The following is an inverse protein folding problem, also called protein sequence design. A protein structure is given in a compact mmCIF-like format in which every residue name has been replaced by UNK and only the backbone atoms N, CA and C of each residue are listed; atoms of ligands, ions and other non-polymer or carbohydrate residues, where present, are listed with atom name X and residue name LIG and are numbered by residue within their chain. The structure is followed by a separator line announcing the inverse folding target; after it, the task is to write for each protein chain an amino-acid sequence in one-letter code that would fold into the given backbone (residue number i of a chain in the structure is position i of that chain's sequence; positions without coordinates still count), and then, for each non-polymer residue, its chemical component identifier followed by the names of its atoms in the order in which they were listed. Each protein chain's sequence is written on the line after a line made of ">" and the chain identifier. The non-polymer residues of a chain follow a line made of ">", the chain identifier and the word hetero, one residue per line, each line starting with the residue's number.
data_IF_703356944800
#
_entry.id   IF_703356944800
#
_cell.length_a   1.000
_cell.length_b   1.000
_cell.length_c   1.000
_cell.angle_alpha   90.00
_cell.angle_beta   90.00
_cell.angle_gamma   90.00
#
_symmetry.space_group_name_H-M   'P 1'
#
loop_
_entity.id
_entity.type
_entity.pdbx_description
1 polymer ?
#
# COMPACT_ATOMS: atom_id res chain seq x y z
N UNK A 1 16.66 -13.02 -12.35
CA UNK A 1 16.14 -13.54 -11.54
C UNK A 1 14.78 -14.21 -12.19
N UNK A 2 14.31 -13.87 -12.81
CA UNK A 2 13.28 -14.61 -14.39
C UNK A 2 13.97 -14.56 -15.49
N UNK A 3 15.00 -14.23 -16.14
CA UNK A 3 15.53 -14.17 -17.19
C UNK A 3 15.11 -13.45 -18.33
N UNK A 4 13.76 -12.36 -18.03
CA UNK A 4 13.12 -11.40 -18.89
C UNK A 4 14.01 -10.36 -18.61
N UNK A 5 13.86 -9.30 -19.56
CA UNK A 5 15.10 -8.27 -19.97
C UNK A 5 13.81 -7.27 -19.56
N UNK A 6 14.30 -5.94 -18.43
CA UNK A 6 14.05 -4.41 -18.56
C UNK A 6 13.34 -4.33 -19.72
N UNK A 7 11.83 -3.59 -19.48
CA UNK A 7 11.34 -3.24 -20.93
C UNK A 7 10.57 -2.29 -20.31
N UNK A 8 9.93 -1.06 -21.80
CA UNK A 8 9.01 -0.17 -21.62
C UNK A 8 7.72 -0.78 -20.80
N UNK A 9 7.28 -2.06 -20.86
CA UNK A 9 6.18 -2.43 -20.29
C UNK A 9 6.62 -2.79 -19.15
N UNK A 10 7.70 -2.85 -18.44
CA UNK A 10 7.66 -3.04 -17.05
C UNK A 10 7.84 -1.72 -16.63
N UNK A 11 7.85 -1.10 -16.97
CA UNK A 11 8.09 0.93 -16.60
C UNK A 11 6.72 1.16 -16.58
N UNK A 12 5.61 0.54 -17.18
CA UNK A 12 3.71 0.49 -17.12
C UNK A 12 3.48 0.22 -15.75
N UNK A 13 3.99 -1.15 -15.20
CA UNK A 13 3.66 -1.96 -14.28
C UNK A 13 4.64 -1.08 -13.12
N UNK A 14 5.41 -0.44 -13.03
CA UNK A 14 5.78 0.32 -11.90
C UNK A 14 5.01 1.80 -10.84
N UNK A 15 4.46 2.47 -12.68
CA UNK A 15 4.03 3.23 -12.16
C UNK A 15 2.43 2.72 -11.64
N UNK A 16 2.00 2.13 -12.45
CA UNK A 16 0.25 1.18 -11.95
C UNK A 16 0.60 0.79 -10.36
N UNK A 17 1.78 0.36 -10.09
CA UNK A 17 1.58 0.37 -8.63
C UNK A 17 2.03 0.84 -7.82
N UNK A 18 2.88 2.48 -8.34
CA UNK A 18 2.80 3.02 -7.30
C UNK A 18 0.88 3.85 -7.24
N UNK A 19 0.24 3.51 -7.89
CA UNK A 19 -0.97 4.48 -8.03
C UNK A 19 -1.75 3.22 -7.10
N UNK A 20 -1.27 1.96 -6.93
CA UNK A 20 -2.48 0.79 -6.13
C UNK A 20 -1.98 1.58 -4.83
N UNK A 21 -0.30 1.30 -4.62
CA UNK A 21 -0.07 1.67 -3.22
C UNK A 21 -0.48 2.73 -2.56
N UNK A 22 -0.67 4.26 -3.06
CA UNK A 22 -1.05 5.41 -2.87
C UNK A 22 -2.36 5.17 -2.56
N UNK A 23 -3.35 4.91 -3.52
CA UNK A 23 -4.69 4.35 -3.14
C UNK A 23 -4.68 3.75 -1.60
N UNK A 24 -3.97 2.60 -1.28
CA UNK A 24 -4.26 1.82 -0.50
C UNK A 24 -3.67 2.89 1.06
N UNK A 25 -2.67 3.50 0.83
CA UNK A 25 -2.27 4.25 1.97
C UNK A 25 -3.41 5.12 2.81
N UNK A 26 -3.41 6.08 1.27
CA UNK A 26 -5.16 7.24 1.55
C UNK A 26 -6.00 6.74 2.48
N UNK A 27 -6.20 5.48 1.92
CA UNK A 27 -7.47 4.84 2.69
C UNK A 27 -7.34 5.14 4.19
N UNK A 28 -6.01 4.10 4.18
CA UNK A 28 -5.73 4.22 5.74
C UNK A 28 -6.29 5.44 6.53
N UNK A 29 -4.99 6.62 6.01
CA UNK A 29 -4.77 8.17 6.44
C UNK A 29 -6.97 8.38 6.88
N UNK A 30 -6.93 8.34 5.82
CA UNK A 30 -8.61 8.93 5.91
C UNK A 30 -9.29 8.62 6.62
N UNK A 31 -9.15 6.61 7.35
CA UNK A 31 -10.47 6.34 7.55
C UNK A 31 -9.22 6.64 9.64
N UNK A 32 -7.86 6.71 9.91
CA UNK A 32 -7.59 6.75 11.06
C UNK A 32 -7.97 8.59 11.28
N UNK A 33 -7.97 9.58 10.14
CA UNK A 33 -8.55 11.04 10.23
C UNK A 33 -10.17 10.95 10.79
N UNK A 34 -10.76 10.68 10.01
CA UNK A 34 -12.30 10.38 10.53
C UNK A 34 -12.60 9.80 12.06
N UNK A 35 -11.76 8.29 11.96
CA UNK A 35 -12.03 8.04 14.04
C UNK A 35 -11.58 9.16 14.75
N UNK A 36 -10.57 9.68 14.75
CA UNK A 36 -10.45 10.93 15.35
C UNK A 36 -11.22 12.13 15.69
N UNK A 37 -12.18 12.48 14.59
CA UNK A 37 -13.03 13.07 14.32
C UNK A 37 -13.90 12.56 15.06
N UNK A 38 -14.52 11.54 15.60
CA UNK A 38 -15.21 11.06 16.47
C UNK A 38 -14.69 10.85 17.84
N UNK A 39 -13.75 11.42 18.01
CA UNK A 39 -13.03 11.44 19.24
C UNK A 39 -12.33 10.23 19.62
N UNK A 40 -11.71 9.19 18.76
CA UNK A 40 -11.46 8.16 19.33
C UNK A 40 -9.57 8.50 19.43
N UNK A 41 -9.01 8.10 20.49
CA UNK A 41 -7.61 7.83 20.86
C UNK A 41 -6.89 7.76 19.76
N UNK A 42 -5.73 8.07 19.79
CA UNK A 42 -5.11 8.08 18.45
C UNK A 42 -4.43 6.10 18.18
N UNK A 43 -4.12 5.74 18.95
CA UNK A 43 -3.92 4.32 18.98
C UNK A 43 -4.74 3.42 18.57
N UNK A 44 -6.12 3.92 19.32
CA UNK A 44 -7.26 2.97 18.77
C UNK A 44 -7.68 3.09 17.57
N UNK A 45 -8.05 4.51 17.04
CA UNK A 45 -7.99 4.95 15.67
C UNK A 45 -6.90 4.51 14.46
N UNK A 46 -5.68 4.32 14.89
CA UNK A 46 -5.25 3.49 13.85
C UNK A 46 -4.94 2.28 14.11
N UNK A 47 -5.15 1.85 15.17
CA UNK A 47 -5.13 0.19 14.92
C UNK A 47 -6.87 -0.20 14.00
N UNK A 48 -7.72 0.57 14.32
CA UNK A 48 -9.04 0.07 14.01
C UNK A 48 -8.64 0.69 12.49
N UNK A 49 -8.13 1.24 12.18
CA UNK A 49 -7.91 1.91 10.78
C UNK A 49 -7.39 0.75 9.85
N UNK A 50 -6.12 0.33 10.34
CA UNK A 50 -5.29 -0.82 9.83
C UNK A 50 -5.70 -1.90 9.89
N UNK A 51 -6.27 -2.69 10.95
CA UNK A 51 -7.27 -3.33 11.06
C UNK A 51 -8.35 -3.92 9.97
N UNK A 52 -9.32 -2.91 9.75
CA UNK A 52 -10.61 -2.86 8.32
C UNK A 52 -9.90 -3.00 7.47
N UNK A 53 -8.04 -2.70 7.06
CA UNK A 53 -8.57 -2.31 5.52
C UNK A 53 -7.44 -3.08 4.95
N UNK A 54 -6.82 -3.86 6.00
CA UNK A 54 -5.82 -5.35 5.74
C UNK A 54 -6.57 -6.61 5.22
N UNK A 55 -8.24 -6.50 4.67
CA UNK A 55 -8.97 -7.34 3.98
C UNK A 55 -8.96 -6.80 2.83
N UNK A 56 -8.93 -5.57 2.13
CA UNK A 56 -8.93 -4.98 1.37
C UNK A 56 -7.84 -4.91 0.46
N UNK A 57 -6.74 -4.37 1.08
CA UNK A 57 -5.40 -4.93 0.54
C UNK A 57 -4.84 -6.32 0.02
N UNK A 58 -5.22 -7.08 1.02
CA UNK A 58 -4.93 -8.23 0.60
C UNK A 58 -5.42 -9.27 -0.47
N UNK A 59 -6.80 -8.47 -0.63
CA UNK A 59 -7.42 -8.97 -1.59
C UNK A 59 -6.79 -8.17 -3.37
N UNK A 60 -6.64 -7.01 -2.91
CA UNK A 60 -6.31 -5.96 -4.33
C UNK A 60 -4.70 -7.03 -4.29
N UNK A 61 -4.19 -6.96 -3.56
CA UNK A 61 -2.54 -7.99 -3.95
C UNK A 61 -2.47 -9.63 -4.52
N UNK A 62 -3.52 -9.86 -3.82
CA UNK A 62 -4.28 -11.17 -4.60
C UNK A 62 -4.71 -11.34 -6.02
N UNK A 63 -5.26 -10.25 -6.16
CA UNK A 63 -6.05 -10.13 -7.45
C UNK A 63 -4.74 -9.22 -8.15
N UNK A 64 -3.82 -8.68 -8.14
CA UNK A 64 -3.24 -8.07 -9.04
C UNK A 64 -1.87 -9.13 -9.29
N UNK A 65 -1.86 -10.11 -8.12
CA UNK A 65 -0.77 -11.36 -8.18
C UNK A 65 -1.30 -12.70 -9.61
N UNK A 66 -2.73 -12.97 -9.49
CA UNK A 66 -3.55 -13.75 -10.13
C UNK A 66 -3.81 -12.89 -11.20
N UNK A 67 -4.33 -12.22 -11.60
CA UNK A 67 -4.15 -11.32 -13.22
C UNK A 67 -3.13 -11.17 -13.91
N UNK A 68 -1.64 -10.76 -13.08
CA UNK A 68 -0.89 -10.61 -13.82
C UNK A 68 0.16 -12.26 -14.35
N UNK A 69 -0.48 -13.05 -13.67
CA UNK A 69 0.50 -14.39 -13.70
C UNK A 69 0.11 -14.81 -14.93
N UNK A 70 -1.35 -14.34 -15.71
CA UNK A 70 -1.45 -15.02 -17.13
C UNK A 70 -0.62 -14.25 -17.58
N UNK A 71 0.03 -12.88 -17.55
CA UNK A 71 0.80 -12.46 -18.85
C UNK A 71 2.12 -12.72 -19.00
N UNK A 72 2.64 -13.50 -17.59
CA UNK A 72 4.05 -13.98 -17.66
C UNK A 72 4.46 -14.53 -18.54
N UNK A 73 3.35 -15.44 -19.62
CA UNK A 73 4.53 -16.58 -20.89
C UNK A 73 4.20 -15.57 -22.29
N UNK A 74 3.79 -14.12 -22.02
CA UNK A 74 3.49 -13.24 -23.25
C UNK A 74 5.22 -12.57 -23.58
N UNK A 75 5.63 -12.62 -24.30
CA UNK A 75 7.07 -11.63 -24.98
C UNK A 75 6.88 -10.38 -24.72
N UNK A 76 5.83 -9.74 -25.08
CA UNK A 76 5.37 -8.07 -24.79
C UNK A 76 5.27 -7.81 -23.65
N UNK A 77 4.30 -8.14 -22.43
CA UNK A 77 4.01 -8.27 -21.43
C UNK A 77 4.38 -9.10 -20.15
N UNK A 78 5.50 -10.07 -20.72
CA UNK A 78 5.94 -10.74 -19.11
C UNK A 78 6.67 -9.67 -18.68
N UNK A 79 7.45 -8.72 -18.83
CA UNK A 79 8.03 -7.94 -18.26
C UNK A 79 7.39 -6.53 -17.28
N UNK A 80 5.94 -6.18 -17.66
CA UNK A 80 5.08 -5.79 -16.83
C UNK A 80 3.86 -6.88 -15.84
N UNK A 81 3.94 -7.86 -16.41
CA UNK A 81 3.79 -8.59 -15.13
C UNK A 81 4.61 -9.31 -14.00
N UNK A 82 5.61 -9.35 -14.13
CA UNK A 82 6.82 -9.71 -13.05
C UNK A 82 7.22 -8.58 -12.56
N UNK A 83 6.92 -7.25 -12.75
CA UNK A 83 7.07 -6.30 -12.13
C UNK A 83 5.58 -5.76 -10.94
N UNK A 84 4.40 -5.93 -11.67
CA UNK A 84 3.32 -6.40 -10.85
C UNK A 84 3.30 -7.05 -9.72
N UNK A 85 3.24 -7.96 -10.19
CA UNK A 85 3.66 -9.16 -8.99
C UNK A 85 4.88 -9.14 -7.90
N UNK A 86 5.99 -8.67 -7.99
CA UNK A 86 7.33 -8.49 -7.15
C UNK A 86 6.73 -7.23 -6.73
N UNK A 87 6.16 -6.73 -7.49
CA UNK A 87 6.14 -4.94 -6.52
C UNK A 87 5.08 -5.21 -5.91
N UNK A 88 4.00 -5.79 -6.01
CA UNK A 88 2.49 -5.52 -4.82
C UNK A 88 3.23 -6.44 -4.60
N UNK A 89 3.85 -7.66 -4.11
CA UNK A 89 4.10 -8.41 -2.48
C UNK A 89 4.97 -7.44 -1.28
N UNK A 90 5.95 -6.72 -2.30
CA UNK A 90 6.62 -5.77 -1.50
C UNK A 90 6.12 -4.56 -1.32
N UNK A 91 5.41 -3.95 -1.92
CA UNK A 91 4.83 -2.77 -1.40
C UNK A 91 3.63 -3.12 -0.69
N UNK A 92 3.06 -4.12 -0.47
CA UNK A 92 1.73 -4.46 0.49
C UNK A 92 2.50 -5.05 1.86
N UNK A 93 3.47 -5.61 1.80
CA UNK A 93 4.26 -5.66 3.22
C UNK A 93 4.77 -4.45 3.60
N UNK A 94 5.35 -3.61 3.14
CA UNK A 94 5.53 -2.02 2.96
C UNK A 94 4.79 -1.09 3.61
N UNK A 95 3.60 -1.19 2.94
CA UNK A 95 2.10 -0.45 3.17
C UNK A 95 1.48 -1.15 4.22
N UNK A 96 1.49 -2.20 5.01
CA UNK A 96 0.79 -2.53 6.07
C UNK A 96 1.77 -2.47 7.22
N UNK A 97 3.02 -2.06 7.42
CA UNK A 97 4.18 -2.05 8.33
C UNK A 97 4.20 -0.20 8.70
N UNK A 98 4.99 -0.05 7.38
CA UNK A 98 5.97 1.53 7.21
C UNK A 98 4.28 2.88 7.40
N UNK A 99 2.82 2.26 6.51
CA UNK A 99 2.49 3.46 6.83
C UNK A 99 1.71 3.82 8.36
N UNK A 100 1.50 2.73 9.18
CA UNK A 100 1.14 3.15 10.11
C UNK A 100 2.06 3.43 11.50
N UNK A 101 3.10 2.64 10.94
CA UNK A 101 4.15 3.63 11.79
C UNK A 101 4.81 4.79 11.78
N UNK A 102 4.79 5.46 10.25
CA UNK A 102 5.24 6.68 10.00
C UNK A 102 3.80 7.62 10.55
N UNK A 103 2.34 6.99 10.37
CA UNK A 103 0.95 7.75 10.81
C UNK A 103 1.11 8.09 12.30
N UNK A 104 1.64 7.08 12.84
CA UNK A 104 2.02 7.08 14.47
C UNK A 104 2.62 7.77 14.90
N UNK A 105 4.14 7.84 14.26
CA UNK A 105 4.98 9.41 14.84
C UNK A 105 4.12 10.22 14.39
N UNK A 106 4.24 10.59 13.32
CA UNK A 106 3.55 12.02 12.58
C UNK A 106 2.38 12.71 13.61
N UNK A 107 1.24 11.74 14.28
CA UNK A 107 0.15 12.45 14.92
C UNK A 107 0.99 12.12 16.61
N UNK A 108 1.40 11.55 16.82
CA UNK A 108 2.42 11.66 18.18
C UNK A 108 3.17 12.95 18.50
N UNK A 109 3.67 13.56 17.46
CA UNK A 109 4.69 14.83 17.31
C UNK A 109 3.28 15.73 17.37
N UNK A 110 2.41 15.45 16.69
CA UNK A 110 1.59 16.84 16.84
C UNK A 110 1.03 17.15 17.66
N UNK A 111 0.51 15.45 18.32
CA UNK A 111 -0.05 15.64 20.09
C UNK A 111 0.77 16.44 20.94
N UNK A 112 1.96 16.08 20.82
CA UNK A 112 3.27 16.96 22.07
C UNK A 112 3.26 18.16 21.24
N UNK A 113 3.55 19.02 20.21
CA UNK A 113 3.17 19.81 19.86
C UNK A 113 1.85 20.76 20.35
N UNK A 114 0.72 20.23 20.40
CA UNK A 114 0.00 20.94 20.96
C UNK A 114 -0.16 21.51 22.65
N UNK A 115 0.17 20.29 23.16
CA UNK A 115 0.43 20.40 24.34
C UNK A 115 1.56 21.41 24.99
N UNK A 116 2.49 21.47 24.37
CA UNK A 116 3.98 22.70 24.64
C UNK A 116 3.31 24.23 24.30
N UNK A 117 2.16 24.51 23.55
CA UNK A 117 1.52 26.09 23.23
C UNK A 117 0.47 26.25 24.10
#
# INVERSE_FOLDING_TARGET
>A
IMGQSFTATSIIGIIALAAIVVRNSLLIIDFVLDLRKEGKSLRDAILAGTLLRLRPILLTALSTILGSGIMISDPIFGGLAISLIYGTVVSTVLTVVVVPLLFYQFLLNEDKRKEAV
#
